data_IF_665632535642
#
_entry.id   IF_665632535642
#
_cell.length_a   1.000
_cell.length_b   1.000
_cell.length_c   1.000
_cell.angle_alpha   90.00
_cell.angle_beta   90.00
_cell.angle_gamma   90.00
#
_symmetry.space_group_name_H-M   'P 1'
#
loop_
_entity.id
_entity.type
_entity.pdbx_description
1 polymer ?
#
# COMPACT_ATOMS: atom_id res chain seq x y z
N UNK A 1 8.32 18.18 -0.03
CA UNK A 1 8.22 16.38 0.77
C UNK A 1 9.22 15.90 1.00
N UNK A 2 9.39 15.18 1.92
CA UNK A 2 9.97 14.12 2.49
C UNK A 2 9.56 12.39 2.66
N UNK A 3 10.59 11.80 1.82
CA UNK A 3 10.25 10.51 1.69
C UNK A 3 11.08 9.73 2.52
N UNK A 4 10.51 8.76 4.06
CA UNK A 4 11.02 8.19 4.62
C UNK A 4 11.24 6.60 4.59
N UNK A 5 12.32 5.76 4.66
CA UNK A 5 12.64 4.51 4.51
C UNK A 5 13.16 3.89 5.75
N UNK A 6 11.84 3.39 6.81
CA UNK A 6 12.06 3.30 7.94
C UNK A 6 13.09 1.61 8.08
N UNK A 7 12.70 0.99 7.01
CA UNK A 7 13.76 -0.63 6.44
C UNK A 7 13.38 -0.78 5.21
N UNK A 8 14.71 -1.09 4.26
CA UNK A 8 14.43 -1.64 3.07
C UNK A 8 14.44 -3.28 3.00
N UNK A 9 14.15 -4.07 1.78
CA UNK A 9 13.88 -5.11 1.68
C UNK A 9 14.81 -6.09 2.18
N UNK A 10 16.12 -5.65 1.50
CA UNK A 10 17.69 -6.08 1.99
C UNK A 10 18.23 -5.92 3.57
N UNK A 11 17.39 -5.04 4.35
CA UNK A 11 18.03 -4.93 6.02
C UNK A 11 17.25 -6.15 7.02
N UNK A 12 18.01 -6.79 7.39
CA UNK A 12 17.63 -7.51 8.31
C UNK A 12 16.34 -6.90 9.64
N UNK A 13 15.65 -7.38 10.25
CA UNK A 13 14.44 -6.97 11.22
C UNK A 13 15.40 -6.47 12.13
N UNK A 14 16.26 -7.62 12.74
CA UNK A 14 16.64 -6.56 13.85
C UNK A 14 17.88 -5.45 13.73
N UNK A 15 18.35 -5.06 12.47
CA UNK A 15 19.26 -3.71 12.30
C UNK A 15 17.42 -2.72 11.89
N UNK A 16 16.76 -3.33 11.88
CA UNK A 16 15.33 -2.04 11.85
C UNK A 16 14.44 -2.01 12.76
N UNK A 17 14.04 -2.49 13.65
CA UNK A 17 13.42 -2.34 14.69
C UNK A 17 13.46 -1.51 15.35
N UNK A 18 14.66 -0.34 15.85
CA UNK A 18 14.58 1.05 16.13
C UNK A 18 13.98 1.78 15.51
N UNK A 19 14.26 1.80 13.70
CA UNK A 19 13.88 2.84 13.00
C UNK A 19 12.45 2.65 12.60
N UNK A 20 11.52 1.69 12.87
CA UNK A 20 9.80 1.25 13.26
C UNK A 20 9.27 1.97 14.08
N UNK A 21 10.09 1.79 15.34
CA UNK A 21 9.70 2.96 16.05
C UNK A 21 9.13 4.50 16.25
N UNK A 22 9.71 4.93 15.06
CA UNK A 22 9.66 5.97 14.42
C UNK A 22 8.78 6.19 13.92
N UNK A 23 7.74 5.27 13.64
CA UNK A 23 6.32 5.43 12.97
C UNK A 23 5.30 5.50 13.94
N UNK A 24 5.50 5.48 15.24
CA UNK A 24 4.90 5.76 16.33
C UNK A 24 4.57 7.23 17.17
N UNK A 25 6.09 8.08 16.44
CA UNK A 25 6.40 9.70 16.89
C UNK A 25 5.14 10.61 16.49
N UNK A 26 4.60 11.07 17.65
CA UNK A 26 3.52 12.53 17.46
C UNK A 26 4.31 13.71 16.76
N UNK A 27 3.66 14.14 15.85
CA UNK A 27 4.01 15.32 15.42
C UNK A 27 4.90 15.02 13.90
N UNK A 28 5.13 13.71 13.18
CA UNK A 28 5.93 13.47 12.28
C UNK A 28 4.98 13.87 11.24
N UNK A 29 3.54 13.45 10.65
CA UNK A 29 2.87 13.50 9.76
C UNK A 29 1.62 14.22 10.40
N UNK A 30 1.35 15.13 9.72
CA UNK A 30 0.27 15.71 9.66
C UNK A 30 -1.06 15.99 8.45
N UNK A 31 -0.64 15.69 7.13
CA UNK A 31 -0.74 15.95 5.81
C UNK A 31 -0.66 14.81 4.78
N UNK A 32 -1.62 13.97 4.45
CA UNK A 32 -1.76 13.32 3.98
C UNK A 32 -1.75 13.16 1.92
N UNK A 33 -0.66 12.76 1.27
CA UNK A 33 -0.75 13.29 0.08
C UNK A 33 -0.46 11.79 -0.30
N UNK A 34 -1.80 10.75 -0.37
CA UNK A 34 -1.12 9.46 -0.32
C UNK A 34 -0.75 8.96 -1.67
N UNK A 35 -1.36 9.75 -2.58
CA UNK A 35 -1.39 9.55 -4.08
C UNK A 35 0.23 9.73 -4.66
N UNK A 36 0.89 10.53 -3.94
CA UNK A 36 2.46 10.25 -4.29
C UNK A 36 3.05 9.77 -3.44
N UNK A 37 2.38 9.60 -2.68
CA UNK A 37 3.36 8.16 -1.67
C UNK A 37 3.52 7.02 -2.18
N UNK A 38 1.90 6.73 -2.94
CA UNK A 38 2.12 5.51 -3.66
C UNK A 38 2.61 5.50 -5.06
N UNK A 39 2.64 6.59 -5.81
CA UNK A 39 3.48 6.89 -6.81
C UNK A 39 5.15 6.61 -6.50
N UNK A 40 5.55 7.12 -5.24
CA UNK A 40 6.94 6.78 -5.01
C UNK A 40 7.29 5.52 -4.35
N UNK A 41 6.52 4.56 -3.62
CA UNK A 41 6.35 3.73 -3.34
C UNK A 41 6.72 2.34 -4.54
N UNK A 42 5.48 2.66 -5.01
CA UNK A 42 5.59 2.24 -6.35
C UNK A 42 6.95 2.04 -7.75
N UNK A 43 7.29 3.52 -7.83
CA UNK A 43 8.68 3.64 -8.48
C UNK A 43 9.95 2.85 -8.13
N UNK A 44 10.01 2.85 -6.69
CA UNK A 44 11.00 1.76 -5.79
C UNK A 44 10.64 0.31 -6.08
N UNK A 45 9.61 -0.03 -6.24
CA UNK A 45 9.11 -1.13 -6.02
C UNK A 45 9.54 -1.99 -7.73
N UNK A 46 9.15 -1.14 -8.60
CA UNK A 46 9.03 -1.46 -9.88
C UNK A 46 10.70 -2.08 -10.51
N UNK A 47 11.29 -1.08 -9.48
CA UNK A 47 13.01 -1.37 -10.29
C UNK A 47 13.97 -2.42 -9.44
N UNK A 48 13.17 -3.23 -9.14
CA UNK A 48 13.57 -4.40 -7.97
C UNK A 48 12.89 -5.99 -8.74
N UNK A 49 14.52 -6.55 -8.87
CA UNK A 49 14.56 -7.69 -9.45
C UNK A 49 13.30 -8.77 -9.28
N UNK A 50 13.02 -8.90 -7.90
CA UNK A 50 11.92 -9.55 -7.41
C UNK A 50 10.88 -9.69 -8.61
N UNK A 51 10.24 -10.96 -9.09
CA UNK A 51 9.20 -11.37 -10.34
C UNK A 51 7.96 -10.75 -9.79
N UNK A 52 7.84 -11.38 -8.39
CA UNK A 52 6.18 -10.64 -7.68
C UNK A 52 6.22 -9.94 -6.86
N UNK A 53 5.80 -8.61 -7.39
CA UNK A 53 5.75 -7.18 -6.49
C UNK A 53 4.31 -6.81 -5.80
N UNK A 54 4.38 -6.98 -4.54
CA UNK A 54 3.34 -6.85 -3.91
C UNK A 54 3.39 -5.26 -3.06
N UNK A 55 2.60 -4.18 -3.31
CA UNK A 55 2.30 -2.99 -2.73
C UNK A 55 1.04 -3.06 -1.52
N UNK A 56 1.54 -3.24 -0.19
CA UNK A 56 0.59 -3.10 1.00
C UNK A 56 1.03 -2.04 1.24
N UNK A 57 -0.29 -1.06 1.36
CA UNK A 57 -1.40 0.32 2.09
C UNK A 57 -1.67 0.14 3.53
N UNK A 58 -0.78 0.72 4.54
CA UNK A 58 -1.28 0.95 5.89
C UNK A 58 -1.53 2.27 5.95
N UNK A 59 -3.04 2.11 6.02
CA UNK A 59 -3.68 3.79 6.64
C UNK A 59 -4.61 3.86 7.65
N UNK A 60 -4.61 5.14 8.57
CA UNK A 60 -5.35 5.22 9.72
C UNK A 60 -6.56 6.82 8.90
N UNK A 61 -6.36 6.95 7.98
CA UNK A 61 -7.32 7.71 7.50
C UNK A 61 -7.57 8.28 6.45
N UNK A 62 -8.22 9.40 5.68
CA UNK A 62 -8.55 9.73 3.94
C UNK A 62 -6.64 10.64 4.18
N UNK A 63 -6.91 11.00 2.24
CA UNK A 63 -6.13 11.88 2.06
C UNK A 63 -6.38 13.41 2.57
N UNK A 64 -5.68 14.08 3.30
CA UNK A 64 -6.24 15.38 3.63
C UNK A 64 -4.60 16.29 3.83
N UNK A 65 -4.79 17.53 3.35
CA UNK A 65 -3.46 18.15 3.35
C UNK A 65 -4.35 19.66 3.56
N UNK A 66 -3.86 20.14 4.63
CA UNK A 66 -4.64 21.68 4.70
C UNK A 66 -4.08 22.69 3.74
N UNK A 67 -3.02 22.78 3.24
CA UNK A 67 -2.37 23.51 2.33
C UNK A 67 -3.18 23.68 0.82
N UNK A 68 -3.27 22.15 0.32
CA UNK A 68 -3.64 21.50 -0.68
C UNK A 68 -4.79 22.60 -0.56
N UNK A 69 -6.43 21.87 0.49
CA UNK A 69 -7.55 22.77 1.06
C UNK A 69 -8.04 23.92 0.60
N UNK A 70 -6.90 24.39 0.79
CA UNK A 70 -6.98 25.94 1.20
C UNK A 70 -7.09 26.81 -0.21
N UNK A 71 -6.49 25.91 -1.33
CA UNK A 71 -6.47 26.34 -2.80
C UNK A 71 -6.99 25.81 -4.07
N UNK A 72 -7.30 24.31 -3.55
CA UNK A 72 -7.93 23.36 -4.36
C UNK A 72 -9.06 23.29 -4.04
N UNK A 73 -10.12 22.63 -4.85
CA UNK A 73 -11.61 21.83 -4.09
C UNK A 73 -11.37 20.78 -3.37
N UNK A 74 -11.94 20.61 -2.69
CA UNK A 74 -11.69 19.39 -1.06
C UNK A 74 -11.96 18.45 -1.72
N UNK A 75 -12.10 18.20 -2.82
CA UNK A 75 -12.01 16.46 -3.73
C UNK A 75 -10.51 16.36 -4.26
N UNK A 76 -9.76 17.28 -4.67
CA UNK A 76 -8.44 16.74 -5.21
C UNK A 76 -7.59 16.31 -5.17
N UNK A 77 -7.48 15.57 -3.62
CA UNK A 77 -6.53 15.15 -3.10
C UNK A 77 -7.25 13.28 -3.01
N UNK A 78 -8.59 13.48 -3.05
CA UNK A 78 -9.11 12.25 -3.31
C UNK A 78 -9.26 11.84 -4.63
N UNK A 79 -9.40 12.72 -5.70
CA UNK A 79 -9.51 12.37 -7.12
C UNK A 79 -8.35 11.66 -7.84
N UNK A 80 -6.56 12.53 -7.07
CA UNK A 80 -5.45 11.88 -7.53
C UNK A 80 -5.53 10.21 -6.82
N UNK A 81 -5.43 10.31 -5.42
CA UNK A 81 -5.11 8.92 -4.83
C UNK A 81 -6.29 8.18 -5.59
N UNK A 82 -7.62 8.19 -6.60
CA UNK A 82 -8.30 7.15 -6.83
C UNK A 82 -7.63 7.10 -8.40
N UNK A 83 -7.19 7.74 -9.03
CA UNK A 83 -6.47 7.99 -10.12
C UNK A 83 -5.09 6.93 -10.45
N UNK A 84 -3.93 7.35 -9.10
CA UNK A 84 -3.58 6.80 -8.76
C UNK A 84 -3.76 5.21 -8.54
N UNK A 85 -4.44 4.65 -7.54
CA UNK A 85 -5.13 3.02 -7.32
C UNK A 85 -5.17 2.49 -9.37
N UNK A 86 -6.29 3.54 -9.58
CA UNK A 86 -6.29 2.90 -10.91
C UNK A 86 -5.61 2.91 -11.75
N UNK A 87 -4.58 3.49 -11.81
CA UNK A 87 -3.21 3.27 -12.73
C UNK A 87 -2.99 1.61 -12.05
N UNK A 88 -2.16 2.06 -10.94
CA UNK A 88 -1.40 0.36 -10.61
C UNK A 88 -2.32 -0.30 -10.61
N UNK A 89 -3.75 -0.70 -10.46
CA UNK A 89 -4.26 -1.52 -10.80
C UNK A 89 -5.00 -2.28 -11.79
N UNK A 90 -4.57 -1.23 -13.08
CA UNK A 90 -4.89 -1.42 -14.18
C UNK A 90 -3.84 -1.35 -15.34
N UNK A 91 -2.68 -0.84 -14.91
CA UNK A 91 -1.72 -0.82 -15.74
C UNK A 91 -0.24 -1.54 -15.47
N UNK A 92 0.05 -1.63 -13.87
CA UNK A 92 0.82 -1.77 -13.60
C UNK A 92 1.17 -3.85 -13.13
N UNK A 93 2.07 -4.23 -13.24
CA UNK A 93 2.01 -5.81 -12.72
C UNK A 93 2.71 -5.64 -11.10
N UNK A 94 2.16 -4.37 -10.64
CA UNK A 94 1.87 -4.60 -8.83
C UNK A 94 1.05 -4.98 -8.39
N UNK A 95 0.96 -5.78 -7.66
CA UNK A 95 -0.70 -6.12 -6.68
C UNK A 95 -0.52 -5.14 -5.66
N UNK A 96 -1.87 -4.54 -5.72
CA UNK A 96 -2.21 -3.47 -5.02
C UNK A 96 -3.14 -4.10 -3.67
N UNK A 97 -2.79 -3.73 -2.59
CA UNK A 97 -3.87 -4.09 -0.95
C UNK A 97 -3.44 -3.30 0.01
N UNK A 98 -4.67 -2.88 0.68
CA UNK A 98 -4.75 -1.87 1.84
C UNK A 98 -5.10 -2.11 2.50
N UNK A 99 -4.99 -2.12 4.13
CA UNK A 99 -5.54 -2.48 5.23
C UNK A 99 -5.57 -0.73 6.09
N UNK A 100 -6.72 -0.18 6.59
CA UNK A 100 -7.35 0.50 7.06
C UNK A 100 -7.39 -0.01 8.44
N UNK A 101 -6.86 1.24 9.45
CA UNK A 101 -7.41 1.16 10.80
C UNK A 101 -8.12 1.90 10.96
N UNK A 102 -9.37 1.99 11.66
CA UNK A 102 -10.31 2.77 11.79
C UNK A 102 -11.00 3.41 10.67
N UNK A 103 -10.65 3.28 9.79
CA UNK A 103 -11.07 4.35 8.50
C UNK A 103 -11.32 2.68 7.33
N UNK A 104 -12.28 3.13 6.52
CA UNK A 104 -13.03 2.54 5.53
C UNK A 104 -12.20 2.98 4.32
N UNK A 105 -11.31 1.99 4.09
CA UNK A 105 -9.94 2.57 2.57
C UNK A 105 -10.74 1.61 1.74
N UNK A 106 -11.78 0.56 1.59
CA UNK A 106 -12.46 0.17 0.48
C UNK A 106 -13.17 0.56 -0.27
N UNK A 107 -13.24 1.82 -0.07
CA UNK A 107 -13.71 3.06 -1.02
C UNK A 107 -13.25 3.01 -2.56
N UNK A 108 -12.09 2.99 -1.50
CA UNK A 108 -10.58 3.54 -2.88
C UNK A 108 -9.97 1.94 -3.51
N UNK A 109 -9.62 1.01 -2.75
CA UNK A 109 -8.65 -0.21 -3.34
C UNK A 109 -9.81 -1.32 -3.57
N UNK A 110 -9.54 -2.23 -4.06
CA UNK A 110 -10.38 -3.23 -4.65
C UNK A 110 -9.87 -4.21 -3.71
N UNK A 111 -9.13 -4.56 -3.43
CA UNK A 111 -8.20 -5.34 -2.50
C UNK A 111 -7.93 -4.64 -0.77
N UNK A 112 -8.81 -4.82 0.00
CA UNK A 112 -8.75 -4.17 1.44
C UNK A 112 -9.30 -5.02 2.31
N UNK A 113 -9.08 -4.41 3.70
CA UNK A 113 -9.65 -4.47 4.49
C UNK A 113 -9.87 -3.48 5.92
N UNK A 114 -10.89 -3.61 6.48
CA UNK A 114 -10.87 -2.40 7.33
C UNK A 114 -11.01 -3.14 9.24
N UNK A 115 -9.81 -3.02 9.93
CA UNK A 115 -9.37 -3.37 11.27
C UNK A 115 -9.88 -2.08 12.12
N UNK A 116 -10.53 -2.58 13.48
CA UNK A 116 -10.52 -1.83 14.39
C UNK A 116 -9.52 -0.76 14.67
N UNK A 117 -8.36 -1.42 15.18
CA UNK A 117 -7.16 -1.22 15.98
C UNK A 117 -6.31 -1.95 15.46
N UNK A 118 -4.99 -1.29 15.62
CA UNK A 118 -3.66 -1.74 15.54
C UNK A 118 -3.22 -2.95 15.86
N UNK A 119 -4.03 -3.65 16.65
CA UNK A 119 -3.99 -5.07 17.82
C UNK A 119 -3.90 -6.04 16.81
N UNK A 120 -5.06 -5.58 15.74
CA UNK A 120 -5.34 -6.68 14.62
C UNK A 120 -4.75 -6.81 13.41
N UNK A 121 -3.51 -6.09 13.36
CA UNK A 121 -2.92 -5.53 12.03
C UNK A 121 -2.00 -6.44 11.70
N UNK A 122 -1.45 -7.15 12.44
CA UNK A 122 -0.72 -8.67 12.32
C UNK A 122 -1.78 -10.26 11.73
N UNK A 123 -2.75 -10.19 12.25
CA UNK A 123 -3.57 -11.02 11.80
C UNK A 123 -4.15 -10.31 10.28
N UNK A 124 -4.27 -9.07 10.08
CA UNK A 124 -5.15 -8.94 8.95
C UNK A 124 -4.01 -9.14 7.69
N UNK A 125 -2.80 -8.51 7.85
CA UNK A 125 -1.39 -8.93 7.17
C UNK A 125 -1.05 -9.96 6.41
N UNK A 126 -1.05 -11.02 7.65
CA UNK A 126 -1.27 -12.45 7.16
C UNK A 126 -2.74 -13.01 6.07
N UNK A 127 -3.51 -12.43 6.39
CA UNK A 127 -4.69 -13.27 5.93
C UNK A 127 -5.02 -12.58 4.83
N UNK A 128 -4.70 -11.32 4.39
CA UNK A 128 -4.37 -10.79 3.44
C UNK A 128 -3.42 -11.36 2.35
N UNK A 129 -2.78 -11.44 2.65
CA UNK A 129 -1.16 -11.98 1.78
C UNK A 129 -1.47 -13.66 1.73
N UNK A 130 -2.06 -14.48 2.56
CA UNK A 130 -2.76 -15.50 2.27
C UNK A 130 -3.58 -15.57 1.10
N UNK A 131 -5.10 -14.75 0.95
CA UNK A 131 -5.69 -14.95 0.12
C UNK A 131 -4.51 -14.14 -1.09
N UNK A 132 -4.06 -13.17 -1.21
CA UNK A 132 -3.10 -12.69 -2.56
C UNK A 132 -2.62 -14.33 -2.99
N UNK A 133 -1.63 -15.17 -1.96
CA UNK A 133 -1.09 -16.01 -2.43
C UNK A 133 -2.05 -17.46 -3.11
N UNK A 134 -2.81 -17.09 -2.34
CA UNK A 134 -4.28 -18.67 -2.78
C UNK A 134 -4.85 -18.17 -4.39
N UNK A 135 -5.23 -17.09 -4.20
CA UNK A 135 -6.08 -16.77 -6.22
C UNK A 135 -4.85 -16.91 -7.02
N UNK A 136 -3.78 -16.62 -6.84
CA UNK A 136 -2.59 -16.67 -8.19
C UNK A 136 -2.34 -18.55 -8.38
N UNK A 137 -2.30 -19.56 -7.14
CA UNK A 137 -2.57 -20.52 -7.19
C UNK A 137 -3.72 -20.98 -8.16
N UNK A 138 -4.89 -20.85 -8.34
CA UNK A 138 -6.16 -20.85 -9.08
C UNK A 138 -6.04 -20.50 -10.23
N UNK A 139 -5.18 -19.15 -10.44
CA UNK A 139 -4.97 -19.17 -12.04
C UNK A 139 -4.10 -19.62 -13.04
N UNK A 140 -2.65 -20.21 -11.84
CA UNK A 140 -1.81 -20.93 -12.55
C UNK A 140 -2.71 -22.61 -12.48
N UNK A 141 -3.66 -23.14 -11.89
CA UNK A 141 -4.13 -24.05 -12.44
C UNK A 141 -5.08 -23.97 -13.83
N UNK A 142 -5.67 -22.56 -13.80
CA UNK A 142 -6.71 -22.64 -15.10
C UNK A 142 -6.08 -22.24 -16.09
N UNK A 143 -4.85 -21.63 -16.42
CA UNK A 143 -3.75 -21.57 -17.04
C UNK A 143 -3.33 -22.90 -18.11
N UNK A 144 -2.93 -23.93 -16.92
CA UNK A 144 -2.28 -25.34 -17.55
C UNK A 144 -0.70 -24.83 -17.78
N UNK A 145 0.14 -26.18 -17.34
CA UNK A 145 1.03 -25.93 -18.31
C UNK A 145 1.75 -25.58 -19.65
N UNK A 146 1.87 -24.39 -20.04
CA UNK A 146 2.34 -24.02 -21.13
C UNK A 146 3.48 -25.44 -21.54
N UNK A 147 2.80 -26.36 -22.42
CA UNK A 147 4.00 -27.09 -23.16
C UNK A 147 5.09 -26.57 -24.09
N UNK A 148 6.11 -26.57 -22.98
CA UNK A 148 7.74 -26.01 -24.10
C UNK A 148 7.99 -26.62 -25.05
N UNK A 149 7.12 -27.14 -26.47
CA UNK A 149 7.94 -27.64 -27.26
C UNK A 149 9.34 -27.42 -27.74
#
# INVERSE_FOLDING_TARGET
>A
MRHIVYKTADSPWRRARRNLGLMMREGLLKENIDGEALLWAHSRLIARPEERRILMVISDGAPVDDSTLSVNSGTYLEQHLRQVIGWIETRSDVELLAIGIGHDVTRYYRRAVTIVDAEQLGGAMTDQLAALFAEHRHQWRNDGPVRVL
#
